data_IF_147956114089
#
_entry.id   IF_147956114089
#
_cell.length_a   1.000
_cell.length_b   1.000
_cell.length_c   1.000
_cell.angle_alpha   90.00
_cell.angle_beta   90.00
_cell.angle_gamma   90.00
#
_symmetry.space_group_name_H-M   'P 1'
#
loop_
_entity.id
_entity.type
_entity.pdbx_description
1 polymer ?
#
# COMPACT_ATOMS: atom_id res chain seq x y z
N UNK A 1 8.95 -1.50 20.57
CA UNK A 1 8.39 -0.42 20.70
C UNK A 1 9.49 0.45 20.04
N UNK A 2 11.10 0.59 19.80
CA UNK A 2 11.69 1.50 18.92
C UNK A 2 11.40 1.32 17.84
N UNK A 3 10.78 -0.01 16.82
CA UNK A 3 10.69 0.05 15.56
C UNK A 3 9.69 0.93 15.13
N UNK A 4 8.12 0.90 15.76
CA UNK A 4 7.12 1.77 15.31
C UNK A 4 7.25 3.18 15.62
N UNK A 5 8.22 3.92 16.32
CA UNK A 5 8.70 4.75 17.06
C UNK A 5 9.24 5.49 15.37
N UNK A 6 10.12 4.72 15.30
CA UNK A 6 11.47 5.43 14.02
C UNK A 6 10.29 4.89 12.71
N UNK A 7 9.54 4.29 12.66
CA UNK A 7 8.98 4.05 11.54
C UNK A 7 7.77 5.87 11.19
N UNK A 8 6.79 6.29 12.42
CA UNK A 8 6.41 6.88 12.61
C UNK A 8 7.06 8.39 11.88
N UNK A 9 8.23 8.40 12.88
CA UNK A 9 9.48 9.73 12.92
C UNK A 9 9.72 9.69 11.08
N UNK A 10 9.95 8.71 10.61
CA UNK A 10 10.02 8.36 8.98
C UNK A 10 8.72 8.79 8.14
N UNK A 11 7.77 8.65 8.53
CA UNK A 11 6.47 9.31 8.25
C UNK A 11 6.86 10.73 8.14
N UNK A 12 6.99 11.20 9.00
CA UNK A 12 6.92 12.80 9.73
C UNK A 12 8.14 13.20 9.11
N UNK A 13 8.82 12.54 8.42
CA UNK A 13 10.40 13.19 7.77
C UNK A 13 10.68 12.72 6.69
N UNK A 14 9.85 12.11 5.95
CA UNK A 14 9.85 11.50 4.63
C UNK A 14 11.16 11.75 3.54
N UNK A 15 10.63 13.45 3.65
CA UNK A 15 11.94 13.77 2.34
C UNK A 15 13.53 13.50 2.55
N UNK A 16 13.57 13.46 4.30
CA UNK A 16 15.05 13.17 4.46
C UNK A 16 15.17 11.88 3.43
N UNK A 17 13.68 10.79 4.21
CA UNK A 17 14.63 9.51 3.87
C UNK A 17 14.16 9.01 2.18
N UNK A 18 13.44 10.25 1.42
CA UNK A 18 13.65 10.42 0.38
C UNK A 18 14.87 10.69 -0.41
N UNK A 19 15.44 11.50 -0.20
CA UNK A 19 17.06 12.34 -0.10
C UNK A 19 18.01 11.31 -0.67
N UNK A 20 17.79 10.13 0.63
CA UNK A 20 19.13 9.45 0.36
C UNK A 20 18.44 8.50 -0.99
N UNK A 21 17.06 8.34 -1.22
CA UNK A 21 17.16 7.43 -2.66
C UNK A 21 17.49 8.41 -3.47
N UNK A 22 17.10 9.87 -3.89
CA UNK A 22 17.56 10.41 -4.91
C UNK A 22 18.91 10.81 -5.40
N UNK A 23 19.53 10.85 -4.12
CA UNK A 23 21.14 11.02 -4.48
C UNK A 23 21.66 9.94 -4.69
N UNK A 24 20.68 8.73 -4.44
CA UNK A 24 21.52 7.76 -5.05
C UNK A 24 21.18 6.76 -5.64
N UNK A 25 19.91 7.45 -6.74
CA UNK A 25 19.03 6.93 -7.90
C UNK A 25 19.03 4.84 -7.69
N UNK A 26 18.14 4.67 -8.43
CA UNK A 26 17.19 3.04 -8.72
C UNK A 26 18.74 1.99 -8.49
N UNK A 27 20.04 2.66 -8.98
CA UNK A 27 21.10 1.72 -9.10
C UNK A 27 21.98 1.53 -7.53
N UNK A 28 21.82 2.53 -6.82
CA UNK A 28 22.36 2.88 -5.93
C UNK A 28 21.70 2.48 -4.64
N UNK A 29 20.56 2.30 -4.47
CA UNK A 29 19.51 1.42 -3.22
C UNK A 29 20.13 0.31 -3.26
N UNK A 30 20.32 -0.64 -4.44
CA UNK A 30 20.48 -1.95 -4.88
C UNK A 30 21.65 -1.94 -4.04
N UNK A 31 22.53 -1.26 -4.28
CA UNK A 31 23.96 -0.96 -3.74
C UNK A 31 24.43 -0.43 -2.89
N UNK A 32 23.35 -0.02 -2.06
CA UNK A 32 23.07 0.52 -0.63
C UNK A 32 22.88 -0.92 0.46
N UNK A 33 21.90 -1.62 -0.44
CA UNK A 33 21.74 -2.37 -0.02
C UNK A 33 21.92 -3.67 -0.21
N UNK A 34 23.33 -3.59 -1.11
CA UNK A 34 24.52 -4.56 -1.32
C UNK A 34 25.46 -4.42 -0.07
N UNK A 35 26.20 -3.33 -1.14
CA UNK A 35 27.41 -3.00 -0.48
C UNK A 35 27.69 -2.25 1.27
N UNK A 36 26.75 -1.14 1.99
CA UNK A 36 26.68 -0.62 2.34
C UNK A 36 25.81 -1.22 3.94
N UNK A 37 25.21 -2.38 4.12
CA UNK A 37 24.70 -2.74 5.32
C UNK A 37 26.22 -3.31 6.18
N UNK A 38 27.37 -3.20 5.61
CA UNK A 38 28.82 -3.08 6.13
C UNK A 38 28.66 -1.40 6.82
N UNK A 39 28.48 -2.21 8.34
CA UNK A 39 28.72 -1.38 9.68
C UNK A 39 29.76 -0.10 9.27
N UNK A 40 29.49 0.83 9.29
CA UNK A 40 30.31 2.25 10.54
C UNK A 40 30.17 3.75 10.11
N UNK A 41 29.53 4.24 10.81
CA UNK A 41 29.89 5.53 11.07
C UNK A 41 28.90 6.81 10.18
N UNK A 42 28.02 6.71 9.17
CA UNK A 42 27.06 7.54 8.56
C UNK A 42 26.01 7.54 8.71
N UNK A 43 25.56 6.41 9.08
CA UNK A 43 23.79 5.82 8.77
C UNK A 43 22.84 6.00 9.91
N UNK A 44 23.38 6.47 10.99
CA UNK A 44 22.23 6.58 12.55
C UNK A 44 21.20 7.42 12.34
N UNK A 45 21.42 8.40 11.69
CA UNK A 45 20.47 9.76 12.03
C UNK A 45 19.02 9.75 11.10
N UNK A 46 19.40 8.67 10.46
CA UNK A 46 17.81 8.28 9.38
C UNK A 46 16.76 7.10 9.94
N UNK A 47 16.09 7.50 10.60
CA UNK A 47 15.24 6.39 11.18
C UNK A 47 14.37 4.83 10.49
N UNK A 48 14.20 5.65 9.11
CA UNK A 48 14.37 4.12 8.28
C UNK A 48 15.47 2.92 8.01
N UNK A 49 16.92 3.67 8.31
CA UNK A 49 17.74 2.71 8.19
C UNK A 49 17.91 1.92 9.36
N UNK A 50 17.46 2.30 10.52
CA UNK A 50 17.48 1.67 11.68
C UNK A 50 16.57 0.41 11.61
N UNK A 51 15.15 0.39 11.18
CA UNK A 51 14.87 -0.52 10.78
C UNK A 51 15.40 -1.54 10.50
N UNK A 52 15.74 -1.05 9.02
CA UNK A 52 16.31 -1.59 7.97
C UNK A 52 17.38 -2.59 8.05
N UNK A 53 18.18 -1.98 8.89
CA UNK A 53 19.70 -2.46 9.94
C UNK A 53 19.11 -3.46 11.07
N UNK A 54 18.01 -3.26 11.59
CA UNK A 54 17.29 -4.33 12.55
C UNK A 54 16.58 -5.75 11.71
N UNK A 55 16.55 -5.35 10.89
CA UNK A 55 16.11 -6.72 10.06
C UNK A 55 17.11 -7.76 9.48
N UNK A 56 18.19 -6.65 8.99
CA UNK A 56 19.16 -7.31 8.39
C UNK A 56 20.38 -7.69 9.47
N UNK A 57 20.25 -7.50 10.88
CA UNK A 57 21.01 -8.03 11.92
C UNK A 57 20.23 -9.43 12.32
N UNK A 58 18.62 -9.10 11.77
CA UNK A 58 17.94 -10.41 12.47
C UNK A 58 18.51 -11.87 11.93
N UNK A 59 19.08 -12.14 10.90
CA UNK A 59 19.77 -12.49 9.63
C UNK A 59 19.33 -12.94 8.33
N UNK A 60 17.91 -11.95 8.39
CA UNK A 60 17.24 -12.47 6.99
C UNK A 60 17.64 -10.83 5.60
N UNK A 61 18.56 -10.86 5.23
CA UNK A 61 19.04 -10.18 4.46
C UNK A 61 18.11 -9.97 3.29
N UNK A 62 17.47 -11.14 2.75
CA UNK A 62 16.46 -11.08 1.04
C UNK A 62 15.38 -10.04 1.98
N UNK A 63 14.68 -10.88 2.91
CA UNK A 63 13.34 -9.71 3.57
C UNK A 63 13.99 -8.52 3.99
N UNK A 64 15.29 -8.19 4.58
CA UNK A 64 14.97 -6.32 4.20
C UNK A 64 15.54 -5.82 3.39
N UNK A 65 15.97 -6.44 2.46
CA UNK A 65 16.34 -5.82 1.16
C UNK A 65 14.76 -5.44 0.41
N UNK A 66 13.68 -6.34 0.44
CA UNK A 66 12.55 -6.28 -0.35
C UNK A 66 11.72 -5.21 0.88
N UNK A 67 12.11 -5.37 2.05
CA UNK A 67 11.31 -4.33 2.45
C UNK A 67 11.81 -2.86 2.78
N UNK A 68 13.04 -2.97 2.22
CA UNK A 68 13.49 -1.65 2.13
C UNK A 68 12.58 -0.88 0.63
N UNK A 69 13.07 -1.78 -0.32
CA UNK A 69 11.85 -1.43 -1.46
C UNK A 69 10.68 -0.77 -1.45
N UNK A 70 10.09 -1.84 -0.47
CA UNK A 70 8.24 -1.54 -0.36
C UNK A 70 8.26 -0.49 0.51
N UNK A 71 9.40 0.01 1.93
CA UNK A 71 9.49 1.02 2.32
C UNK A 71 9.55 2.60 1.63
N UNK A 72 10.47 2.89 0.93
CA UNK A 72 10.80 3.70 -0.42
C UNK A 72 9.57 3.83 -1.00
N UNK A 73 8.91 2.75 -1.66
CA UNK A 73 7.76 2.64 -2.36
C UNK A 73 6.65 3.59 -1.60
N UNK A 74 6.66 2.75 -0.54
CA UNK A 74 5.32 4.15 0.46
C UNK A 74 5.56 5.23 0.81
N UNK A 75 6.70 5.81 1.10
CA UNK A 75 7.52 7.23 1.64
C UNK A 75 7.03 8.03 0.09
N UNK A 76 7.18 7.27 -0.46
CA UNK A 76 7.51 8.27 -2.09
C UNK A 76 5.55 8.68 -2.12
N UNK A 77 5.31 8.07 -2.14
CA UNK A 77 3.42 8.73 -1.79
C UNK A 77 3.19 9.19 -0.53
N UNK A 78 3.63 8.80 0.54
CA UNK A 78 3.56 10.01 2.19
C UNK A 78 4.21 11.26 1.64
N UNK A 79 5.40 11.29 0.87
CA UNK A 79 5.91 12.71 0.92
C UNK A 79 5.41 13.48 -0.24
N UNK A 80 4.47 12.91 -1.05
CA UNK A 80 3.37 14.01 -2.14
C UNK A 80 2.32 14.35 -1.04
N UNK A 81 2.44 13.87 0.48
CA UNK A 81 1.34 14.65 1.42
C UNK A 81 1.95 15.83 2.19
N UNK A 82 1.52 17.09 2.00
CA UNK A 82 2.46 18.43 2.67
C UNK A 82 2.42 17.77 3.76
N UNK A 83 4.21 18.34 4.69
CA UNK A 83 4.48 18.11 5.91
C UNK A 83 3.82 18.52 7.04
N UNK A 84 3.25 19.37 7.17
CA UNK A 84 1.95 20.07 7.80
C UNK A 84 0.91 19.34 8.37
N UNK A 85 0.62 18.64 6.92
CA UNK A 85 -0.37 17.62 7.16
C UNK A 85 -0.01 16.57 8.07
N UNK A 86 0.63 15.73 7.19
CA UNK A 86 1.28 14.74 7.79
C UNK A 86 1.95 15.18 9.81
N UNK A 87 2.36 16.02 9.53
CA UNK A 87 2.64 16.22 11.35
C UNK A 87 0.70 16.50 12.23
N UNK A 88 0.19 17.07 11.77
CA UNK A 88 -0.75 17.08 12.01
C UNK A 88 -1.81 15.81 12.11
N UNK A 89 -1.74 15.02 11.23
CA UNK A 89 -2.63 13.81 11.59
C UNK A 89 -1.87 13.05 12.42
N UNK A 90 -0.68 12.56 12.50
CA UNK A 90 0.12 12.05 13.53
C UNK A 90 0.42 12.71 15.04
N UNK A 91 0.18 13.57 15.43
CA UNK A 91 0.16 14.23 16.53
C UNK A 91 -1.75 13.82 16.81
N UNK A 92 -2.43 13.83 16.03
CA UNK A 92 -3.85 13.49 16.43
C UNK A 92 -4.35 12.17 17.01
N UNK A 93 -3.67 10.95 15.91
CA UNK A 93 -3.75 10.09 15.80
C UNK A 93 -2.47 9.29 16.29
N UNK A 94 -1.76 9.52 16.44
CA UNK A 94 -0.30 8.85 17.68
C UNK A 94 0.11 9.36 18.24
N UNK A 95 -0.55 10.31 19.53
CA UNK A 95 -0.44 10.69 20.62
C UNK A 95 -0.29 10.17 21.59
N UNK A 96 -0.94 8.98 21.76
CA UNK A 96 -0.66 7.76 22.99
C UNK A 96 -0.58 6.56 22.61
N UNK A 97 -0.18 5.34 23.51
CA UNK A 97 0.36 4.12 22.98
C UNK A 97 -1.05 3.26 21.83
N UNK A 98 -2.18 3.87 22.51
CA UNK A 98 -2.91 3.19 21.78
C UNK A 98 -3.52 3.35 20.03
N UNK A 99 -3.15 5.38 20.02
CA UNK A 99 -2.50 5.39 18.36
C UNK A 99 -1.84 5.12 17.58
N UNK A 100 -0.29 4.85 18.44
CA UNK A 100 0.57 4.48 17.76
C UNK A 100 0.70 2.90 17.50
N UNK A 101 -0.03 2.06 18.09
CA UNK A 101 -0.53 0.17 18.00
C UNK A 101 -1.53 0.91 16.80
N UNK A 102 -2.24 1.44 16.76
CA UNK A 102 -3.59 1.16 15.44
C UNK A 102 -3.29 1.69 14.55
N UNK A 103 -2.51 3.27 14.38
CA UNK A 103 -2.05 3.58 13.44
C UNK A 103 -0.36 2.79 12.63
N UNK A 104 0.23 3.13 13.49
CA UNK A 104 1.86 3.25 13.31
C UNK A 104 1.94 1.78 13.13
N UNK A 105 2.08 0.89 14.28
CA UNK A 105 2.45 -1.15 13.96
C UNK A 105 1.27 -1.49 12.93
N UNK A 106 -0.24 -1.09 13.16
CA UNK A 106 -1.01 -1.84 12.05
C UNK A 106 -0.15 -1.46 10.75
N UNK A 107 0.21 -0.07 10.12
CA UNK A 107 0.86 0.12 8.71
C UNK A 107 1.98 -1.05 8.55
N UNK A 108 3.02 -0.82 9.51
CA UNK A 108 4.19 -0.93 8.99
C UNK A 108 4.01 -2.92 9.51
N UNK A 109 3.20 -3.26 9.91
CA UNK A 109 2.84 -4.62 10.11
C UNK A 109 2.09 -5.32 8.59
N UNK A 110 1.44 -4.47 7.85
CA UNK A 110 1.15 -4.81 6.60
C UNK A 110 1.61 -4.54 5.53
N UNK A 111 3.02 -3.71 5.58
CA UNK A 111 3.97 -3.23 4.90
C UNK A 111 4.98 -4.25 4.67
N UNK A 112 5.31 -4.75 6.07
CA UNK A 112 6.05 -6.18 5.82
C UNK A 112 5.72 -7.11 5.17
N UNK A 113 4.51 -7.46 4.88
CA UNK A 113 3.67 -8.38 4.55
C UNK A 113 3.54 -8.33 2.98
N UNK A 114 3.88 -6.74 2.60
CA UNK A 114 3.89 -7.20 1.05
C UNK A 114 4.78 -7.40 0.72
N UNK A 115 4.67 -8.03 -0.83
CA UNK A 115 5.71 -8.79 -1.77
C UNK A 115 6.28 -8.01 -3.17
N UNK A 116 5.30 -6.87 -2.69
CA UNK A 116 5.73 -6.01 -4.22
C UNK A 116 6.08 -4.43 -3.90
N UNK A 117 7.12 -3.71 -4.51
CA UNK A 117 6.73 -2.69 -4.33
C UNK A 117 5.21 -1.71 -4.59
N UNK A 118 5.33 -2.34 -5.83
CA UNK A 118 3.81 -1.24 -6.52
C UNK A 118 2.76 -1.94 -5.49
N UNK A 119 2.66 -2.30 -4.34
CA UNK A 119 1.37 -2.98 -3.44
C UNK A 119 1.73 -1.67 -2.11
N UNK A 120 3.21 -1.89 -1.91
CA UNK A 120 3.06 -0.75 -0.95
C UNK A 120 3.43 0.52 -1.57
N UNK A 121 3.19 1.04 -3.07
CA UNK A 121 2.63 2.52 -3.36
C UNK A 121 0.85 2.17 -3.31
N UNK A 122 0.24 1.29 -3.63
CA UNK A 122 -0.82 1.44 -3.24
C UNK A 122 -1.25 1.64 -1.74
N UNK A 123 -0.48 0.88 -0.65
CA UNK A 123 -0.64 1.02 0.81
C UNK A 123 -0.38 2.62 1.05
N UNK A 124 1.19 3.05 0.23
CA UNK A 124 0.87 4.80 0.53
C UNK A 124 -0.01 5.50 0.10
N UNK A 125 -0.40 5.28 -1.13
CA UNK A 125 -1.51 6.30 -1.60
C UNK A 125 -2.79 6.34 -0.63
N UNK A 126 -3.67 5.31 0.08
CA UNK A 126 -4.22 4.68 1.05
C UNK A 126 -3.75 5.53 2.12
N UNK A 127 -2.94 5.35 2.77
CA UNK A 127 -2.50 6.13 3.78
C UNK A 127 -2.15 7.79 3.96
N UNK A 128 -1.74 8.42 2.60
CA UNK A 128 -2.23 9.75 1.91
C UNK A 128 -3.24 10.27 2.07
N UNK A 129 -4.30 9.71 1.73
CA UNK A 129 -5.69 10.00 1.66
C UNK A 129 -6.49 9.67 2.66
N UNK A 130 -5.75 9.06 3.94
CA UNK A 130 -6.02 8.84 5.26
C UNK A 130 -5.65 9.69 6.03
N UNK A 131 -4.51 10.56 5.72
CA UNK A 131 -3.58 11.46 6.32
C UNK A 131 -4.26 13.04 5.71
N UNK A 132 -4.49 12.83 4.72
CA UNK A 132 -5.39 14.16 3.80
C UNK A 132 -7.12 14.05 4.67
N UNK A 133 -7.53 13.35 5.21
CA UNK A 133 -8.74 13.32 5.59
C UNK A 133 -9.88 12.73 4.64
N UNK A 134 -9.10 12.55 3.50
CA UNK A 134 -10.69 12.46 2.25
C UNK A 134 -10.70 10.94 2.70
N UNK A 135 -10.63 10.03 3.40
CA UNK A 135 -10.80 8.40 3.67
C UNK A 135 -10.77 8.52 5.12
N UNK A 136 -11.74 7.93 5.85
CA UNK A 136 -11.45 7.53 7.53
C UNK A 136 -10.67 6.10 7.33
N UNK A 137 -10.41 6.29 9.21
CA UNK A 137 -9.99 4.71 9.11
C UNK A 137 -10.27 3.25 8.89
N UNK A 138 -11.66 3.60 8.85
CA UNK A 138 -12.58 2.26 8.17
C UNK A 138 -12.02 1.77 6.84
N UNK A 139 -12.44 2.83 6.12
CA UNK A 139 -12.33 2.88 4.69
C UNK A 139 -10.65 2.29 4.73
N UNK A 140 -9.40 3.58 4.73
CA UNK A 140 -8.15 2.32 4.96
C UNK A 140 -7.93 0.76 5.20
N UNK A 141 -8.59 0.45 6.31
CA UNK A 141 -7.79 -0.49 6.57
C UNK A 141 -8.68 -1.45 5.67
N UNK A 142 -9.98 -1.47 5.08
CA UNK A 142 -10.65 -2.15 3.55
C UNK A 142 -9.45 -2.04 2.80
N UNK A 143 -9.36 -0.68 2.33
CA UNK A 143 -8.10 -0.54 1.21
C UNK A 143 -6.65 -1.57 1.19
N UNK A 144 -6.02 -1.07 2.82
CA UNK A 144 -5.18 -1.89 3.36
C UNK A 144 -5.41 -3.92 2.80
N UNK A 145 -6.59 -4.26 3.58
CA UNK A 145 -6.32 -5.30 3.10
C UNK A 145 -6.75 -5.92 1.77
N UNK A 146 -7.38 -5.12 1.06
CA UNK A 146 -7.86 -5.52 -0.11
C UNK A 146 -6.22 -5.38 -1.11
N UNK A 147 -5.64 -4.60 -0.90
CA UNK A 147 -4.14 -4.38 -1.32
C UNK A 147 -3.58 -5.38 -0.52
N UNK A 148 -3.56 -6.52 0.00
CA UNK A 148 -2.67 -7.21 0.63
C UNK A 148 -2.96 -8.30 -0.33
N UNK A 149 -4.08 -9.27 -0.22
CA UNK A 149 -4.47 -9.74 -1.28
C UNK A 149 -4.55 -9.72 -2.81
N UNK A 150 -4.26 -8.89 -3.40
CA UNK A 150 -3.73 -8.35 -4.57
C UNK A 150 -2.46 -9.01 -5.13
N UNK A 151 -2.78 -9.77 -6.47
CA UNK A 151 -1.65 -9.96 -7.37
C UNK A 151 -1.61 -9.57 -8.92
N UNK A 152 -0.75 -9.76 -8.91
CA UNK A 152 -0.35 -9.56 -10.87
C UNK A 152 -1.93 -9.24 -11.38
N UNK A 153 -2.37 -10.81 -11.42
CA UNK A 153 -3.58 -11.23 -12.01
C UNK A 153 -4.84 -10.95 -11.54
N UNK A 154 -5.25 -10.42 -10.31
CA UNK A 154 -6.31 -9.85 -10.31
C UNK A 154 -5.90 -8.25 -10.29
N UNK A 155 -4.76 -7.42 -10.30
CA UNK A 155 -5.25 -6.11 -10.87
C UNK A 155 -5.23 -6.00 -12.21
N UNK A 156 -4.88 -7.14 -13.18
CA UNK A 156 -5.19 -7.01 -14.55
C UNK A 156 -6.68 -7.00 -14.85
N UNK A 157 -7.19 -8.50 -13.90
CA UNK A 157 -8.85 -8.10 -13.99
C UNK A 157 -9.64 -7.15 -13.70
N UNK A 158 -8.67 -6.10 -12.54
CA UNK A 158 -9.82 -4.89 -12.28
C UNK A 158 -9.31 -4.00 -13.14
N UNK A 159 -8.27 -4.07 -13.77
CA UNK A 159 -8.14 -2.81 -14.74
C UNK A 159 -8.88 -3.09 -15.78
N UNK A 160 -9.14 -4.49 -16.34
CA UNK A 160 -10.51 -4.50 -17.59
C UNK A 160 -11.84 -4.16 -16.93
N UNK A 161 -11.80 -4.04 -15.89
CA UNK A 161 -13.53 -4.03 -15.36
C UNK A 161 -13.81 -2.48 -15.61
N UNK A 162 -12.08 -1.67 -15.41
CA UNK A 162 -12.37 -0.41 -15.19
C UNK A 162 -11.89 0.64 -16.16
N UNK A 163 -11.24 0.39 -16.80
CA UNK A 163 -10.12 1.12 -17.86
C UNK A 163 -11.23 0.61 -19.27
N UNK A 164 -11.53 -0.20 -19.33
CA UNK A 164 -12.49 -0.59 -20.47
C UNK A 164 -13.53 -0.64 -20.51
N UNK A 165 -14.68 0.11 -20.78
CA UNK A 165 -15.93 0.18 -21.14
C UNK A 165 -16.34 -0.53 -22.61
N UNK A 166 -17.65 -1.63 -21.82
CA UNK A 166 -18.23 -2.31 -22.80
C UNK A 166 -17.85 -3.96 -23.02
N UNK A 167 -16.35 -4.19 -22.55
CA UNK A 167 -16.69 -5.40 -22.49
C UNK A 167 -15.76 -5.95 -21.30
N UNK A 168 -16.61 -6.51 -20.76
CA UNK A 168 -16.02 -7.05 -19.28
C UNK A 168 -15.64 -8.37 -19.52
N UNK A 169 -13.97 -8.87 -19.68
CA UNK A 169 -13.55 -10.17 -19.48
C UNK A 169 -12.94 -10.51 -18.32
N UNK A 170 -14.18 -10.54 -17.69
CA UNK A 170 -12.89 -10.90 -15.72
C UNK A 170 -13.44 -12.19 -15.71
N UNK A 171 -12.65 -13.25 -15.35
CA UNK A 171 -12.73 -14.51 -14.90
C UNK A 171 -14.00 -14.40 -14.19
N UNK A 172 -14.42 -15.31 -14.03
CA UNK A 172 -15.70 -15.72 -12.87
C UNK A 172 -15.12 -16.04 -11.38
N UNK A 173 -13.74 -16.94 -11.15
CA UNK A 173 -12.70 -16.47 -10.06
C UNK A 173 -12.81 -15.64 -9.36
N UNK A 174 -12.15 -14.87 -9.89
CA UNK A 174 -11.55 -13.48 -9.90
C UNK A 174 -12.73 -12.05 -9.15
N UNK A 175 -13.59 -12.29 -9.99
CA UNK A 175 -15.09 -11.57 -10.06
C UNK A 175 -15.38 -11.84 -8.91
N UNK A 176 -15.20 -13.14 -8.48
CA UNK A 176 -15.77 -13.55 -6.66
C UNK A 176 -14.84 -12.77 -5.69
N UNK A 177 -13.80 -12.87 -6.17
CA UNK A 177 -12.67 -12.76 -5.03
C UNK A 177 -12.76 -11.21 -5.27
N UNK A 178 -12.82 -10.20 -6.05
CA UNK A 178 -13.05 -8.93 -6.48
C UNK A 178 -14.06 -8.30 -5.59
N UNK A 179 -15.58 -9.28 -5.52
CA UNK A 179 -16.84 -8.91 -5.16
C UNK A 179 -16.68 -8.91 -3.31
N UNK A 180 -15.92 -9.64 -2.96
CA UNK A 180 -15.61 -9.86 -1.47
C UNK A 180 -14.95 -8.58 -0.57
N UNK A 181 -14.42 -8.18 -1.78
CA UNK A 181 -14.14 -6.48 -1.30
C UNK A 181 -14.74 -5.71 -1.74
N UNK A 182 -15.64 -5.51 -2.27
CA UNK A 182 -16.99 -4.61 -2.77
C UNK A 182 -16.12 -3.96 -3.81
N UNK A 183 -15.49 -4.48 -4.48
CA UNK A 183 -14.79 -3.95 -5.76
C UNK A 183 -15.85 -4.14 -7.25
N UNK A 184 -16.25 -5.04 -7.17
CA UNK A 184 -17.16 -6.29 -8.17
C UNK A 184 -18.49 -6.02 -7.80
N UNK A 185 -19.09 -6.04 -8.18
CA UNK A 185 -20.83 -6.81 -7.93
C UNK A 185 -20.95 -7.58 -9.07
N UNK A 186 -20.99 -9.00 -8.02
CA UNK A 186 -21.25 -10.23 -9.05
C UNK A 186 -22.80 -10.46 -8.74
N UNK A 187 -24.01 -11.20 -9.67
CA UNK A 187 -25.06 -11.52 -9.64
C UNK A 187 -25.39 -12.16 -10.65
N UNK A 188 -26.53 -12.86 -10.70
CA UNK A 188 -27.06 -13.84 -11.80
C UNK A 188 -28.42 -12.91 -12.34
N UNK A 189 -28.23 -13.21 -13.75
CA UNK A 189 -28.88 -12.75 -14.54
C UNK A 189 -30.46 -14.42 -14.69
N UNK A 190 -31.30 -13.83 -13.92
CA UNK A 190 -32.68 -14.77 -14.20
C UNK A 190 -33.13 -15.01 -15.37
N UNK A 191 -33.12 -16.53 -15.71
CA UNK A 191 -33.82 -17.38 -16.49
C UNK A 191 -35.31 -17.39 -16.36
N UNK A 192 -36.30 -17.55 -17.87
CA UNK A 192 -37.56 -17.67 -17.79
C UNK A 192 -37.73 -19.45 -17.44
N UNK A 193 -37.16 -19.97 -17.44
CA UNK A 193 -36.73 -21.56 -17.91
C UNK A 193 -36.83 -22.08 -16.74
N UNK A 194 -36.57 -21.77 -15.11
CA UNK A 194 -36.31 -21.87 -14.16
C UNK A 194 -35.21 -23.13 -13.95
N UNK A 195 -34.37 -23.19 -14.63
CA UNK A 195 -33.10 -23.74 -14.85
C UNK A 195 -31.68 -23.53 -14.51
N UNK A 196 -31.12 -23.61 -13.62
CA UNK A 196 -30.19 -22.52 -12.71
C UNK A 196 -28.64 -23.01 -13.64
N UNK A 197 -28.92 -23.89 -14.84
CA UNK A 197 -27.73 -24.33 -15.75
C UNK A 197 -27.67 -23.19 -16.18
N UNK A 198 -28.56 -22.70 -16.83
CA UNK A 198 -28.80 -21.29 -18.04
C UNK A 198 -28.45 -20.16 -17.26
N UNK A 199 -27.94 -19.67 -15.79
CA UNK A 199 -28.10 -19.02 -15.28
C UNK A 199 -26.77 -17.62 -15.81
N UNK A 200 -26.82 -16.96 -16.85
CA UNK A 200 -25.34 -15.89 -16.59
C UNK A 200 -25.22 -15.13 -15.67
N UNK A 201 -23.40 -15.13 -15.41
CA UNK A 201 -22.97 -14.67 -14.30
C UNK A 201 -22.85 -12.89 -15.16
N UNK A 202 -23.39 -12.03 -14.46
CA UNK A 202 -23.43 -10.51 -14.48
C UNK A 202 -22.48 -10.31 -13.82
N UNK A 203 -21.53 -9.54 -14.37
CA UNK A 203 -20.18 -8.42 -13.34
C UNK A 203 -20.49 -7.15 -13.77
N UNK A 204 -20.21 -6.43 -12.48
CA UNK A 204 -20.58 -4.62 -12.53
C UNK A 204 -19.32 -4.10 -12.09
N UNK A 205 -19.16 -2.97 -12.50
CA UNK A 205 -18.12 -2.09 -11.64
C UNK A 205 -19.20 -1.42 -10.65
N UNK A 206 -18.72 -1.03 -9.20
CA UNK A 206 -19.27 -0.12 -8.35
C UNK A 206 -18.63 0.98 -7.88
N UNK A 207 -19.10 2.03 -7.25
CA UNK A 207 -18.49 3.09 -7.19
C UNK A 207 -17.02 3.00 -6.37
N UNK A 208 -17.16 2.25 -5.08
CA UNK A 208 -16.32 2.18 -4.05
C UNK A 208 -15.00 1.34 -4.89
N UNK A 209 -15.03 0.41 -5.81
CA UNK A 209 -14.23 -0.31 -6.70
C UNK A 209 -13.78 0.85 -7.87
N UNK A 210 -14.41 1.53 -8.57
CA UNK A 210 -14.17 2.80 -9.05
C UNK A 210 -13.15 3.83 -8.37
N UNK A 211 -13.40 4.15 -7.39
CA UNK A 211 -12.58 4.83 -6.21
C UNK A 211 -11.26 4.45 -5.95
N UNK A 212 -11.17 2.86 -5.23
CA UNK A 212 -9.94 2.16 -5.71
C UNK A 212 -9.51 2.35 -6.35
N UNK A 213 -9.54 1.97 -7.67
CA UNK A 213 -8.99 1.61 -9.07
C UNK A 213 -8.53 2.93 -9.00
N UNK A 214 -9.38 4.08 -9.70
CA UNK A 214 -8.62 5.71 -9.86
C UNK A 214 -7.34 5.99 -8.81
N UNK A 215 -7.83 5.94 -7.05
CA UNK A 215 -6.83 6.65 -6.88
C UNK A 215 -5.86 5.81 -5.81
N UNK A 216 -5.84 4.09 -5.88
CA UNK A 216 -5.28 3.53 -5.37
C UNK A 216 -4.04 2.86 -6.78
N UNK A 217 -4.88 2.04 -7.27
CA UNK A 217 -4.35 1.47 -8.30
C UNK A 217 -3.72 2.18 -9.74
N UNK A 218 -4.44 3.20 -10.03
CA UNK A 218 -3.56 4.23 -11.10
C UNK A 218 -3.03 5.09 -10.38
N UNK A 219 -3.54 5.81 -9.42
CA UNK A 219 -3.42 6.88 -8.59
C UNK A 219 -2.76 8.30 -9.32
N UNK A 220 -3.06 9.32 -8.50
CA UNK A 220 -2.61 10.91 -9.10
C UNK A 220 -1.18 11.13 -9.06
N UNK A 221 -0.81 12.09 -9.98
CA UNK A 221 0.53 12.53 -9.72
C UNK A 221 0.84 13.67 -8.81
N UNK A 222 -0.13 13.83 -8.40
CA UNK A 222 -0.57 14.72 -7.17
C UNK A 222 -1.91 14.30 -6.24
N UNK A 223 -1.51 14.92 -5.03
CA UNK A 223 -2.41 15.02 -4.27
C UNK A 223 -3.22 16.43 -4.08
#
# INVERSE_FOLDING_TARGET
MGVTKNFITTIRNSEQALEIGKDMGEVAIDAILSDKFGIDGVLKDVPILNIIVSLHKAGNKISAHFFAKNMLAFLTEINRVPNEKRIEFLNENCANEEGIENVGEVTLMILDKLDHPKLATMLGRAFALMTLGEIDKYVFDIYAHTIKVMNPYLLQQLKQCYQIKGMIGVDAPAATILANYALLKVGYKLNHSGNTADMDLSIAPTAFGELFYKRIVVGSDTY
#
